data_IF_009701946672
#
_entry.id   IF_009701946672
#
_cell.length_a   1.000
_cell.length_b   1.000
_cell.length_c   1.000
_cell.angle_alpha   90.00
_cell.angle_beta   90.00
_cell.angle_gamma   90.00
#
_symmetry.space_group_name_H-M   'P 1'
#
loop_
_entity.id
_entity.type
_entity.pdbx_description
1 polymer ?
#
# COMPACT_ATOMS: atom_id res chain seq x y z
N UNK A 1 28.07 -20.95 5.66
CA UNK A 1 27.40 -20.51 6.72
C UNK A 1 28.18 -19.09 7.06
N UNK A 2 27.04 -17.89 7.26
CA UNK A 2 27.95 -16.64 8.07
C UNK A 2 27.73 -17.15 9.15
N UNK A 3 28.20 -16.09 9.87
CA UNK A 3 28.43 -16.23 11.08
C UNK A 3 27.35 -14.92 11.85
N UNK A 4 26.59 -14.96 12.37
CA UNK A 4 25.49 -14.59 13.28
C UNK A 4 25.57 -13.41 13.35
N UNK A 5 26.70 -12.44 13.68
CA UNK A 5 26.87 -11.61 14.15
C UNK A 5 27.80 -10.51 13.78
N UNK A 6 27.85 -10.80 12.36
CA UNK A 6 28.96 -9.84 11.56
C UNK A 6 27.95 -9.57 9.83
N UNK A 7 27.65 -8.44 10.12
CA UNK A 7 27.23 -7.83 8.00
C UNK A 7 28.24 -8.69 7.72
N UNK A 8 28.24 -9.48 6.39
CA UNK A 8 29.16 -9.66 5.66
C UNK A 8 29.72 -8.50 5.12
N UNK A 9 31.09 -8.37 4.89
CA UNK A 9 31.50 -6.73 3.87
C UNK A 9 31.14 -6.93 2.43
N UNK A 10 30.82 -8.53 2.19
CA UNK A 10 30.26 -8.78 0.48
C UNK A 10 29.16 -8.41 0.44
N UNK A 11 28.34 -8.14 1.06
CA UNK A 11 26.79 -6.94 1.00
C UNK A 11 27.15 -5.62 1.43
N UNK A 12 28.34 -4.87 1.30
CA UNK A 12 28.39 -3.75 1.51
C UNK A 12 27.67 -3.19 -0.25
N UNK A 13 27.95 -3.95 -1.01
CA UNK A 13 27.63 -3.89 -2.49
C UNK A 13 26.04 -3.75 -2.60
N UNK A 14 25.14 -3.65 -1.78
CA UNK A 14 23.51 -3.28 -1.74
C UNK A 14 23.37 -2.16 -0.96
N UNK A 15 24.65 -1.89 -0.47
CA UNK A 15 24.12 -0.17 -0.12
C UNK A 15 24.58 0.64 -1.57
N UNK A 16 24.88 -0.29 -2.68
CA UNK A 16 25.16 0.77 -3.62
C UNK A 16 23.66 1.26 -4.48
N UNK A 17 23.34 2.12 -4.61
CA UNK A 17 21.93 2.46 -5.07
C UNK A 17 21.73 1.66 -6.86
N UNK A 18 22.42 1.92 -7.62
CA UNK A 18 22.24 1.80 -8.45
C UNK A 18 22.51 -0.08 -8.80
N UNK A 19 23.37 -1.08 -7.76
CA UNK A 19 23.33 -2.33 -7.66
C UNK A 19 22.19 -2.85 -6.94
N UNK A 20 22.04 -2.24 -6.15
CA UNK A 20 20.85 -2.27 -5.68
C UNK A 20 19.27 -2.44 -6.23
N UNK A 21 19.47 -1.63 -7.03
CA UNK A 21 18.15 -1.34 -7.80
C UNK A 21 18.25 -2.43 -8.92
N UNK A 22 19.73 -2.71 -9.75
CA UNK A 22 19.20 -3.98 -10.71
C UNK A 22 18.86 -5.38 -9.73
N UNK A 23 19.33 -5.24 -8.72
CA UNK A 23 19.13 -6.79 -8.07
C UNK A 23 17.42 -6.83 -7.78
N UNK A 24 17.20 -5.85 -7.54
CA UNK A 24 15.04 -6.04 -7.03
C UNK A 24 14.37 -6.30 -8.34
N UNK A 25 15.20 -5.48 -9.26
CA UNK A 25 14.24 -4.60 -10.49
C UNK A 25 14.56 -6.17 -11.97
N UNK A 26 15.41 -7.23 -11.58
CA UNK A 26 15.11 -8.10 -12.12
C UNK A 26 14.26 -9.30 -12.32
N UNK A 27 13.15 -9.62 -11.54
CA UNK A 27 12.09 -10.11 -11.14
C UNK A 27 10.97 -9.54 -11.94
N UNK A 28 10.57 -10.54 -12.95
CA UNK A 28 9.53 -9.89 -13.78
C UNK A 28 7.91 -10.69 -12.93
N UNK A 29 8.14 -11.73 -12.12
CA UNK A 29 6.57 -11.73 -11.80
C UNK A 29 6.86 -11.79 -10.08
N UNK A 30 8.02 -12.55 -9.42
CA UNK A 30 8.43 -12.82 -8.34
C UNK A 30 9.64 -12.47 -7.77
N UNK A 31 9.63 -11.76 -6.65
CA UNK A 31 11.18 -11.63 -6.23
C UNK A 31 10.97 -11.86 -4.50
N UNK A 32 11.87 -13.23 -3.96
CA UNK A 32 11.66 -14.19 -3.07
C UNK A 32 12.60 -13.44 -1.97
N UNK A 33 12.98 -12.82 -0.91
CA UNK A 33 14.08 -12.75 -0.32
C UNK A 33 14.51 -13.47 0.82
N UNK A 34 15.35 -14.29 1.09
CA UNK A 34 15.55 -14.80 2.40
C UNK A 34 16.87 -13.60 3.28
N UNK A 35 16.56 -13.12 4.76
CA UNK A 35 17.13 -12.53 5.23
C UNK A 35 17.77 -13.57 6.60
N UNK A 36 18.28 -13.48 6.89
CA UNK A 36 19.15 -14.27 8.03
C UNK A 36 19.78 -13.74 9.00
N UNK A 37 19.60 -12.14 8.78
CA UNK A 37 20.19 -10.89 9.64
C UNK A 37 19.12 -10.35 10.12
N UNK A 38 19.10 -9.70 11.58
CA UNK A 38 17.94 -8.65 12.24
C UNK A 38 18.21 -7.16 11.19
N UNK A 39 17.14 -7.22 11.17
CA UNK A 39 16.92 -5.30 10.61
C UNK A 39 17.89 -4.27 11.33
N UNK A 40 17.77 -4.67 13.01
CA UNK A 40 18.19 -3.39 13.93
C UNK A 40 19.97 -3.80 13.60
N UNK A 41 20.35 -4.99 13.09
CA UNK A 41 22.02 -4.99 12.92
C UNK A 41 22.61 -4.84 11.86
N UNK A 42 21.58 -4.55 10.68
CA UNK A 42 21.94 -4.16 9.67
C UNK A 42 22.30 -2.72 9.27
N UNK A 43 23.82 -1.88 8.97
CA UNK A 43 23.85 -1.07 8.57
C UNK A 43 22.67 -0.31 7.88
N UNK A 44 22.95 1.30 7.96
CA UNK A 44 22.01 2.09 7.32
C UNK A 44 21.88 2.04 6.14
N UNK A 45 20.74 2.10 5.30
CA UNK A 45 20.82 2.37 3.69
C UNK A 45 19.61 1.30 3.24
N UNK A 46 19.98 1.69 1.64
CA UNK A 46 18.63 0.86 0.95
C UNK A 46 18.40 -0.34 1.06
N UNK A 47 19.53 -1.38 1.29
CA UNK A 47 18.79 -2.59 1.76
C UNK A 47 17.86 -2.91 2.99
N UNK A 48 18.83 -1.85 3.86
CA UNK A 48 17.98 -2.37 5.24
C UNK A 48 16.40 -1.38 5.16
N UNK A 49 16.43 -0.57 4.96
CA UNK A 49 15.02 0.03 4.19
C UNK A 49 14.25 -1.07 3.55
N UNK A 50 14.28 -1.26 2.37
CA UNK A 50 14.13 -2.33 1.47
C UNK A 50 13.60 -3.69 2.39
N UNK A 51 14.43 -4.16 3.51
CA UNK A 51 13.89 -5.22 3.92
C UNK A 51 12.56 -4.60 5.05
N UNK A 52 12.95 -3.94 5.84
CA UNK A 52 12.25 -3.05 6.51
C UNK A 52 10.68 -2.64 6.05
N UNK A 53 10.81 -2.77 5.12
CA UNK A 53 9.54 -2.29 4.02
C UNK A 53 8.52 -3.14 4.08
N UNK A 54 9.74 -4.34 3.38
CA UNK A 54 8.67 -5.87 2.99
C UNK A 54 8.47 -5.90 4.26
N UNK A 55 8.79 -6.38 5.25
CA UNK A 55 8.58 -6.60 6.74
C UNK A 55 7.33 -6.18 7.17
N UNK A 56 7.19 -5.13 7.40
CA UNK A 56 5.81 -4.00 7.35
C UNK A 56 4.62 -4.58 6.64
N UNK A 57 5.15 -4.68 5.64
CA UNK A 57 4.41 -5.48 4.26
C UNK A 57 3.70 -6.54 4.85
N UNK A 58 4.52 -7.34 5.31
CA UNK A 58 3.99 -8.48 5.65
C UNK A 58 3.41 -8.70 7.24
N UNK A 59 4.06 -7.89 8.06
CA UNK A 59 3.21 -8.08 9.15
C UNK A 59 1.69 -7.19 9.08
N UNK A 60 1.42 -6.03 8.08
CA UNK A 60 0.38 -5.48 7.50
C UNK A 60 -0.76 -6.64 7.25
N UNK A 61 -0.02 -7.67 5.97
CA UNK A 61 -0.90 -8.48 5.39
C UNK A 61 -1.97 -9.54 6.23
N UNK A 62 -0.34 -9.64 7.67
CA UNK A 62 -0.91 -10.72 8.37
C UNK A 62 -1.88 -10.16 9.47
N UNK A 63 -1.87 -9.30 10.08
CA UNK A 63 -2.83 -8.18 10.82
C UNK A 63 -4.00 -8.16 9.88
N UNK A 64 -4.63 -7.89 8.62
CA UNK A 64 -5.45 -8.02 8.16
C UNK A 64 -6.16 -9.23 8.12
N UNK A 65 -5.18 -10.52 7.64
CA UNK A 65 -5.55 -11.79 7.94
C UNK A 65 -6.64 -12.28 8.95
N UNK A 66 -6.47 -11.94 10.27
CA UNK A 66 -6.15 -12.50 11.36
C UNK A 66 -7.68 -11.01 12.03
N UNK A 67 -7.85 -10.29 11.05
CA UNK A 67 -8.99 -9.05 11.10
C UNK A 67 -8.75 -8.42 12.24
N UNK A 68 -7.75 -7.99 12.85
CA UNK A 68 -7.14 -7.38 13.40
C UNK A 68 -7.11 -5.99 12.50
N UNK A 69 -8.26 -5.06 12.87
CA UNK A 69 -8.16 -3.83 12.26
C UNK A 69 -7.61 -2.41 13.27
N UNK A 70 -6.34 -2.73 12.90
CA UNK A 70 -6.06 -1.19 13.31
C UNK A 70 -6.86 -0.20 13.23
N UNK A 71 -7.71 0.39 14.14
CA UNK A 71 -8.49 1.41 13.67
C UNK A 71 -7.69 2.96 13.16
N UNK A 72 -6.54 2.75 13.75
CA UNK A 72 -5.27 3.89 13.64
C UNK A 72 -4.86 4.37 11.89
N UNK A 73 -5.64 2.98 10.91
CA UNK A 73 -4.91 3.24 9.64
C UNK A 73 -5.42 4.33 8.82
N UNK A 74 -6.59 4.11 9.04
CA UNK A 74 -7.50 5.33 8.75
C UNK A 74 -7.57 6.73 8.55
N UNK A 75 -6.98 7.31 7.39
CA UNK A 75 -6.91 9.12 7.87
C UNK A 75 -7.97 9.85 8.42
N UNK A 76 -9.21 9.32 7.83
CA UNK A 76 -10.81 9.86 8.92
C UNK A 76 -12.15 8.91 8.42
N UNK A 77 -12.62 9.70 9.42
CA UNK A 77 -14.06 8.69 9.64
C UNK A 77 -14.51 8.43 8.56
N UNK A 78 -14.95 9.24 7.77
CA UNK A 78 -15.40 8.95 6.43
C UNK A 78 -14.56 7.45 5.56
N UNK A 79 -13.53 7.01 5.44
CA UNK A 79 -12.62 6.07 4.82
C UNK A 79 -12.87 5.06 5.80
N UNK A 80 -13.01 4.73 7.12
CA UNK A 80 -13.45 3.87 7.92
C UNK A 80 -14.82 3.46 7.74
N UNK A 81 -15.40 4.78 7.52
CA UNK A 81 -16.98 4.49 7.17
C UNK A 81 -18.00 3.63 5.64
N UNK A 82 -16.65 4.21 4.79
CA UNK A 82 -16.93 3.10 3.67
C UNK A 82 -16.06 2.26 3.68
N UNK A 83 -14.91 1.99 4.12
CA UNK A 83 -14.61 0.40 4.46
C UNK A 83 -15.30 -0.75 4.78
N UNK A 84 -15.96 -0.39 5.69
CA UNK A 84 -17.06 -0.83 6.67
C UNK A 84 -18.17 -1.23 5.84
N UNK A 85 -18.29 -0.30 5.18
CA UNK A 85 -19.53 -0.34 4.35
C UNK A 85 -19.20 -1.80 3.27
N UNK A 86 -18.10 -1.30 2.43
CA UNK A 86 -17.48 -2.17 1.72
C UNK A 86 -17.39 -3.70 2.47
N UNK A 87 -16.98 -3.98 3.37
CA UNK A 87 -16.46 -5.39 3.95
C UNK A 87 -18.12 -5.69 4.08
N UNK A 88 -18.87 -5.15 4.64
CA UNK A 88 -20.44 -5.86 5.09
C UNK A 88 -21.10 -6.16 3.52
N UNK A 89 -20.82 -6.20 2.37
CA UNK A 89 -20.55 -6.68 1.09
C UNK A 89 -19.91 -7.79 0.92
N UNK A 90 -19.08 -8.62 1.87
CA UNK A 90 -18.16 -9.85 1.66
C UNK A 90 -17.29 -9.09 0.75
N UNK A 91 -16.80 -7.98 0.82
CA UNK A 91 -15.08 -7.36 0.30
C UNK A 91 -14.73 -7.38 0.82
N UNK A 92 -13.10 -7.68 0.44
CA UNK A 92 -11.76 -7.62 1.32
C UNK A 92 -11.38 -6.06 1.11
N UNK A 93 -11.12 -5.15 2.23
CA UNK A 93 -10.74 -4.08 2.63
C UNK A 93 -9.58 -4.05 2.98
N UNK A 94 -8.34 -3.54 1.94
CA UNK A 94 -7.10 -3.06 3.05
C UNK A 94 -7.01 -1.38 2.83
N UNK A 95 -6.35 -0.74 4.14
CA UNK A 95 -6.70 0.50 4.45
C UNK A 95 -5.11 1.01 3.93
N UNK A 96 -4.60 1.73 3.65
CA UNK A 96 -3.45 2.82 3.75
C UNK A 96 -2.34 2.10 3.28
N UNK A 97 -2.73 1.14 2.05
CA UNK A 97 -1.69 0.63 1.22
C UNK A 97 -0.64 1.18 0.61
N UNK A 98 0.73 1.05 0.49
CA UNK A 98 1.54 1.72 -0.16
C UNK A 98 2.02 1.31 -1.04
N UNK A 99 1.57 1.64 -2.53
CA UNK A 99 1.82 1.31 -4.08
C UNK A 99 2.86 2.69 -4.87
N UNK A 100 4.37 1.68 -5.19
CA UNK A 100 4.89 3.02 -5.76
C UNK A 100 5.08 4.06 -4.77
N UNK A 101 5.30 3.75 -3.53
CA UNK A 101 5.42 5.24 -2.65
C UNK A 101 4.69 6.44 -2.44
N UNK A 102 3.23 5.59 -2.89
CA UNK A 102 2.13 6.40 -2.69
C UNK A 102 1.20 5.71 -1.64
N UNK A 103 0.56 6.24 -1.02
CA UNK A 103 -0.47 5.57 -0.15
C UNK A 103 -1.84 5.94 -0.60
N UNK A 104 -2.18 4.25 -0.47
CA UNK A 104 -3.77 4.11 -1.32
C UNK A 104 -4.23 4.40 0.00
N UNK A 105 -5.62 4.64 -0.63
CA UNK A 105 -6.92 4.89 0.74
C UNK A 105 -7.65 3.83 0.80
N UNK A 106 -7.89 3.15 0.42
CA UNK A 106 -8.44 1.57 0.67
C UNK A 106 -8.30 0.80 -0.57
N UNK A 107 -7.84 -0.66 -0.81
CA UNK A 107 -7.15 -1.21 -1.56
C UNK A 107 -8.94 -2.22 -1.57
N UNK A 108 -9.49 -3.01 -2.38
CA UNK A 108 -10.67 -3.93 -2.35
C UNK A 108 -10.09 -5.20 -3.59
N UNK A 109 -10.44 -6.28 -2.65
CA UNK A 109 -10.10 -7.64 -3.51
C UNK A 109 -8.56 -7.89 -4.11
N UNK A 110 -7.74 -7.32 -3.78
CA UNK A 110 -6.65 -7.05 -4.30
C UNK A 110 -6.70 -6.12 -5.50
N UNK A 111 -7.67 -5.75 -6.07
CA UNK A 111 -7.87 -5.71 -7.54
C UNK A 111 -8.01 -4.27 -7.66
N UNK A 112 -8.81 -3.42 -6.99
CA UNK A 112 -8.96 -2.04 -7.28
C UNK A 112 -8.84 -0.86 -6.48
N UNK A 113 -8.22 0.00 -6.49
CA UNK A 113 -8.69 1.29 -5.54
C UNK A 113 -9.26 1.90 -4.66
N UNK A 114 -9.75 2.10 -4.23
CA UNK A 114 -11.04 3.42 -4.01
C UNK A 114 -10.21 4.36 -3.16
N UNK A 115 -9.96 5.44 -3.77
CA UNK A 115 -9.73 6.59 -3.31
C UNK A 115 -10.69 7.62 -2.57
N UNK A 116 -10.51 8.28 -1.48
CA UNK A 116 -11.79 8.93 -0.50
C UNK A 116 -11.47 10.50 -0.39
N UNK A 117 -12.01 11.14 -1.17
CA UNK A 117 -12.27 12.62 -1.14
C UNK A 117 -12.76 13.23 -0.19
N UNK A 118 -12.37 14.29 0.68
CA UNK A 118 -13.20 14.64 1.50
C UNK A 118 -13.59 16.37 1.11
N UNK A 119 -14.39 17.11 2.39
CA UNK A 119 -15.01 18.56 1.71
C UNK A 119 -13.48 19.14 1.95
N UNK A 120 -12.39 19.06 1.19
CA UNK A 120 -11.13 20.18 1.25
C UNK A 120 -10.80 19.96 0.19
N UNK A 121 -11.04 20.16 -1.41
CA UNK A 121 -10.79 20.12 -2.37
C UNK A 121 -10.41 21.77 -3.14
N UNK A 122 -8.86 22.01 -2.96
CA UNK A 122 -8.54 23.01 -3.68
C UNK A 122 -7.78 22.52 -5.38
N UNK A 123 -7.49 23.59 -5.89
CA UNK A 123 -6.73 22.87 -7.34
C UNK A 123 -5.50 22.41 -7.28
N UNK A 124 -4.87 22.64 -6.38
CA UNK A 124 -3.51 22.01 -6.17
C UNK A 124 -3.55 20.59 -5.77
N UNK A 125 -4.65 20.62 -4.65
CA UNK A 125 -4.77 18.97 -4.58
C UNK A 125 -5.24 18.25 -5.47
N UNK A 126 -6.12 18.69 -6.73
CA UNK A 126 -6.25 17.98 -7.61
C UNK A 126 -5.85 17.49 -8.55
N UNK A 127 -4.95 18.25 -8.96
CA UNK A 127 -3.28 18.26 -9.65
C UNK A 127 -2.76 16.89 -9.17
N UNK A 128 -2.20 17.16 -7.95
CA UNK A 128 -1.72 16.05 -6.81
C UNK A 128 -2.54 14.57 -7.20
N UNK A 129 -3.77 14.48 -6.98
CA UNK A 129 -4.84 13.90 -6.96
C UNK A 129 -4.62 12.88 -8.18
N UNK A 130 -4.75 13.29 -9.37
CA UNK A 130 -4.91 12.59 -10.92
C UNK A 130 -3.17 12.40 -11.05
N UNK A 131 -2.36 12.98 -10.66
CA UNK A 131 -0.85 12.54 -10.76
C UNK A 131 -1.02 10.80 -9.86
N UNK A 132 -1.47 11.72 -8.77
CA UNK A 132 -1.20 9.53 -8.00
C UNK A 132 -1.90 8.95 -8.39
N UNK A 133 -3.58 9.47 -8.96
CA UNK A 133 -4.19 7.99 -9.59
C UNK A 133 -3.71 7.51 -11.11
N UNK A 134 -3.01 8.48 -11.84
CA UNK A 134 -1.97 8.19 -12.83
C UNK A 134 -1.00 7.17 -12.47
N UNK A 135 -0.21 7.18 -11.65
CA UNK A 135 0.59 5.83 -11.13
C UNK A 135 0.01 4.75 -10.81
N UNK A 136 -1.17 4.90 -9.71
CA UNK A 136 -1.47 3.87 -9.49
C UNK A 136 -2.10 2.94 -10.62
N UNK A 137 -2.89 3.26 -11.67
CA UNK A 137 -3.12 2.82 -12.99
C UNK A 137 -2.26 2.34 -13.68
N UNK A 138 -0.77 2.70 -13.90
CA UNK A 138 0.11 2.31 -14.17
C UNK A 138 0.68 1.65 -13.70
N UNK A 139 0.42 1.24 -12.32
CA UNK A 139 0.53 -0.05 -11.23
C UNK A 139 -0.37 -1.13 -11.85
N UNK A 140 -0.76 -1.01 -12.65
CA UNK A 140 -2.28 -2.25 -13.01
C UNK A 140 -3.34 -2.21 -12.00
N UNK A 141 -3.46 -1.22 -11.27
CA UNK A 141 -4.71 -0.75 -10.44
C UNK A 141 -5.99 0.14 -11.03
N UNK A 142 -7.27 -0.71 -11.19
CA UNK A 142 -8.36 0.37 -11.74
C UNK A 142 -8.51 1.11 -10.03
N UNK A 143 -8.60 2.83 -10.20
CA UNK A 143 -9.03 3.82 -9.54
C UNK A 143 -10.16 4.19 -9.56
N UNK A 144 -10.79 4.16 -8.79
CA UNK A 144 -12.01 4.60 -8.24
C UNK A 144 -12.48 5.31 -7.30
N UNK A 145 -12.98 6.48 -7.32
CA UNK A 145 -13.42 7.71 -6.20
C UNK A 145 -14.61 7.77 -5.57
N UNK A 146 -14.58 7.96 -5.00
CA UNK A 146 -15.63 8.35 -4.15
C UNK A 146 -15.71 9.78 -2.81
N UNK A 147 -16.71 10.68 -3.09
CA UNK A 147 -16.21 11.79 -2.85
C UNK A 147 -17.40 11.72 -1.54
N UNK A 148 -17.42 12.89 -0.48
CA UNK A 148 -17.88 13.04 0.83
C UNK A 148 -19.01 13.20 -0.17
N UNK A 149 -19.50 14.06 -1.04
CA UNK A 149 -20.71 14.59 -1.08
C UNK A 149 -21.62 13.81 -1.64
N UNK A 150 -21.09 12.84 -2.57
CA UNK A 150 -21.48 11.61 -3.40
C UNK A 150 -22.00 10.73 -2.08
N UNK A 151 -20.89 10.07 -1.33
CA UNK A 151 -21.46 9.64 -0.01
C UNK A 151 -22.65 9.55 0.61
N UNK A 152 -22.38 11.29 0.92
CA UNK A 152 -23.52 11.72 1.80
C UNK A 152 -25.00 11.58 1.23
N UNK A 153 -25.08 12.08 -0.16
CA UNK A 153 -26.20 11.46 -1.29
C UNK A 153 -27.32 10.13 -0.86
N UNK A 154 -25.92 9.23 -1.41
CA UNK A 154 -26.56 8.15 -1.20
C UNK A 154 -25.23 7.11 -1.55
N UNK A 155 -24.58 6.79 -0.34
CA UNK A 155 -23.95 5.78 0.15
C UNK A 155 -24.04 4.08 -0.68
N UNK A 156 -25.28 3.72 -0.84
CA UNK A 156 -25.67 3.15 -1.63
C UNK A 156 -25.74 2.75 -3.05
N UNK A 157 -25.56 3.99 -4.23
CA UNK A 157 -25.27 4.06 -5.11
C UNK A 157 -23.90 4.04 -5.29
N UNK A 158 -23.24 4.70 -4.53
CA UNK A 158 -21.54 5.09 -4.57
C UNK A 158 -21.04 3.30 -4.70
N UNK A 159 -21.59 2.65 -3.64
CA UNK A 159 -21.11 1.16 -3.39
C UNK A 159 -21.58 0.31 -4.47
N UNK A 160 -22.74 0.40 -5.10
CA UNK A 160 -23.30 -0.31 -6.40
C UNK A 160 -22.34 0.23 -7.47
N UNK A 161 -21.88 1.53 -7.80
CA UNK A 161 -21.09 2.00 -9.01
C UNK A 161 -19.29 1.73 -8.39
N UNK A 162 -18.65 1.97 -7.44
CA UNK A 162 -17.21 0.88 -7.18
C UNK A 162 -17.40 -0.08 -7.31
N UNK A 163 -18.74 -1.00 -6.91
CA UNK A 163 -18.54 -2.57 -6.73
C UNK A 163 -18.73 -3.56 -7.96
N UNK A 164 -19.72 -2.53 -8.69
CA UNK A 164 -20.15 -2.54 -9.72
C UNK A 164 -18.34 -2.82 -11.32
N UNK A 165 -18.59 -4.11 -11.65
CA UNK A 165 -16.97 -4.54 -12.40
C UNK A 165 -15.48 -4.48 -12.02
N UNK A 166 -15.61 -4.89 -10.57
CA UNK A 166 -13.94 -5.35 -10.25
C UNK A 166 -13.42 -5.97 -11.05
#
# INVERSE_FOLDING_TARGET
AFAPNSFPQSLTFLQKPNLFNVAITRAKNRCINFVSHDIETMPDGHFRNYVSYIKQYQDRQQALANNEIDENIYKNNLEKEIATAIRNLDHKVVAGVEIAGLSADLLVDDKFIVEVDGVEDNKKSHISKMKKQSILERCGFKVKRITFREWQYSAKACLDRVLAEG
#
